data_IF_292296282797
#
_entry.id   IF_292296282797
#
_cell.length_a   1.000
_cell.length_b   1.000
_cell.length_c   1.000
_cell.angle_alpha   90.00
_cell.angle_beta   90.00
_cell.angle_gamma   90.00
#
_symmetry.space_group_name_H-M   'P 1'
#
loop_
_entity.id
_entity.type
_entity.pdbx_description
1 polymer ?
#
# COMPACT_ATOMS: atom_id res chain seq x y z
N UNK A 1 5.17 24.85 14.57
CA UNK A 1 5.27 23.38 15.08
C UNK A 1 3.05 22.71 14.90
N UNK A 2 3.38 22.35 14.19
CA UNK A 2 2.06 21.48 13.20
C UNK A 2 2.02 20.20 14.17
N UNK A 3 0.95 19.65 15.01
CA UNK A 3 0.46 18.84 16.09
C UNK A 3 0.29 17.46 15.29
N UNK A 4 0.25 16.50 16.41
CA UNK A 4 -0.29 14.99 15.67
C UNK A 4 -1.70 15.30 15.31
N UNK A 5 -2.50 16.28 15.21
CA UNK A 5 -4.15 16.38 15.25
C UNK A 5 -4.12 17.07 13.36
N UNK A 6 -3.08 17.78 12.94
CA UNK A 6 -3.05 18.55 11.79
C UNK A 6 -2.67 17.21 10.92
N UNK A 7 -1.43 16.36 11.20
CA UNK A 7 -1.28 15.40 10.15
C UNK A 7 -2.27 14.54 9.74
N UNK A 8 -3.02 14.33 10.97
CA UNK A 8 -4.42 13.24 10.76
C UNK A 8 -5.55 13.77 10.15
N UNK A 9 -5.55 15.54 9.89
CA UNK A 9 -6.58 15.89 9.10
C UNK A 9 -6.15 16.04 7.66
N UNK A 10 -5.09 16.25 7.67
CA UNK A 10 -4.26 16.43 6.35
C UNK A 10 -4.60 14.63 5.91
N UNK A 11 -4.21 13.61 6.51
CA UNK A 11 -4.32 12.48 5.69
C UNK A 11 -5.74 12.10 5.75
N UNK A 12 -6.81 12.67 6.62
CA UNK A 12 -8.23 12.21 6.31
C UNK A 12 -8.73 13.11 4.83
N UNK A 13 -8.33 13.95 4.59
CA UNK A 13 -8.41 15.02 3.64
C UNK A 13 -8.08 14.55 1.82
N UNK A 14 -6.64 14.10 2.43
CA UNK A 14 -6.25 13.61 1.36
C UNK A 14 -6.69 12.02 0.72
N UNK A 15 -7.16 11.20 1.56
CA UNK A 15 -7.84 10.05 1.55
C UNK A 15 -8.97 9.91 1.06
N UNK A 16 -9.75 11.63 1.23
CA UNK A 16 -11.41 11.34 0.82
C UNK A 16 -11.06 12.15 -0.31
N UNK A 17 -10.06 13.16 -0.87
CA UNK A 17 -10.10 13.37 -2.67
C UNK A 17 -10.07 12.53 -3.36
N UNK A 18 -9.68 10.86 -2.55
CA UNK A 18 -9.17 10.36 -3.75
C UNK A 18 -10.91 9.12 -3.88
N UNK A 19 -11.86 9.86 -2.62
CA UNK A 19 -12.29 9.15 -2.29
C UNK A 19 -12.33 7.63 -1.50
N UNK A 20 -11.67 7.67 -0.80
CA UNK A 20 -11.57 6.97 -0.08
C UNK A 20 -11.46 7.21 1.76
N UNK A 21 -12.68 6.95 2.34
CA UNK A 21 -13.35 7.04 3.66
C UNK A 21 -12.50 6.70 4.76
N UNK A 22 -11.68 7.01 5.68
CA UNK A 22 -11.18 6.37 6.74
C UNK A 22 -11.71 6.03 7.95
N UNK A 23 -11.89 4.41 7.70
CA UNK A 23 -12.35 3.28 8.91
C UNK A 23 -11.17 3.32 10.29
N UNK A 24 -10.27 3.30 10.07
CA UNK A 24 -8.99 3.49 11.01
C UNK A 24 -7.62 3.11 10.38
N UNK A 25 -6.75 3.75 11.37
CA UNK A 25 -5.23 3.19 11.17
C UNK A 25 -5.29 2.01 12.33
N UNK A 26 -4.85 0.88 11.28
CA UNK A 26 -4.54 -0.41 11.82
C UNK A 26 -3.53 -0.54 12.67
N UNK A 27 -3.26 -1.24 13.65
CA UNK A 27 -2.30 -1.49 14.55
C UNK A 27 -1.15 -2.75 14.02
N UNK A 28 -0.34 -2.72 14.52
CA UNK A 28 0.42 -4.32 14.41
C UNK A 28 0.00 -4.97 14.44
N UNK A 29 -0.14 -6.42 13.10
CA UNK A 29 -1.36 -7.23 13.33
C UNK A 29 -0.49 -8.13 13.04
N UNK A 30 -0.14 -9.02 13.77
CA UNK A 30 1.44 -10.23 13.41
C UNK A 30 1.00 -10.91 11.79
N UNK A 31 -0.52 -11.24 11.67
CA UNK A 31 -0.98 -11.93 9.93
C UNK A 31 -0.87 -10.81 8.96
N UNK A 32 -0.39 -9.71 9.76
CA UNK A 32 -0.71 -9.07 8.27
C UNK A 32 1.54 -8.08 7.64
N UNK A 33 1.17 -8.40 6.73
CA UNK A 33 2.67 -7.86 6.11
C UNK A 33 3.02 -6.39 6.81
N UNK A 34 4.46 -6.11 6.94
CA UNK A 34 4.35 -4.62 6.85
C UNK A 34 4.03 -3.92 6.16
N UNK A 35 3.59 -2.43 6.16
CA UNK A 35 3.64 -1.55 4.88
C UNK A 35 4.51 -1.87 4.16
N UNK A 36 5.72 -1.21 4.85
CA UNK A 36 7.28 -1.07 4.68
C UNK A 36 7.57 -2.25 3.51
N UNK A 37 7.49 -3.32 3.98
CA UNK A 37 7.70 -4.76 3.26
C UNK A 37 7.10 -4.79 2.29
N UNK A 38 5.66 -4.57 2.02
CA UNK A 38 4.73 -4.91 0.79
C UNK A 38 5.26 -3.76 -0.09
N UNK A 39 5.92 -2.56 0.00
CA UNK A 39 6.26 -2.33 -0.99
C UNK A 39 7.44 -2.55 -1.87
N UNK A 40 7.62 -3.29 -1.85
CA UNK A 40 9.26 -4.31 -1.67
C UNK A 40 8.97 -5.14 -3.50
N UNK A 41 7.18 -5.33 -3.46
CA UNK A 41 6.56 -5.87 -4.52
C UNK A 41 7.13 -5.70 -5.82
N UNK A 42 7.45 -4.40 -6.31
CA UNK A 42 7.87 -3.54 -7.29
C UNK A 42 9.23 -3.99 -7.55
N UNK A 43 9.86 -4.68 -6.83
CA UNK A 43 11.35 -5.19 -6.84
C UNK A 43 11.39 -7.03 -7.55
N UNK A 44 10.10 -7.53 -7.32
CA UNK A 44 10.00 -9.14 -7.78
C UNK A 44 9.90 -9.26 -8.91
N UNK A 45 9.75 -10.31 -9.84
CA UNK A 45 9.68 -10.71 -10.51
C UNK A 45 8.81 -11.62 -11.12
N UNK A 46 7.95 -12.11 -12.10
CA UNK A 46 6.75 -12.66 -12.42
C UNK A 46 7.05 -14.11 -11.90
N UNK A 47 8.19 -14.55 -11.93
CA UNK A 47 8.36 -16.15 -11.21
C UNK A 47 8.26 -16.22 -9.79
N UNK A 48 8.29 -14.85 -9.29
CA UNK A 48 7.87 -15.01 -7.51
C UNK A 48 5.98 -14.61 -7.27
N UNK A 49 5.64 -14.96 -8.43
CA UNK A 49 4.29 -14.46 -8.74
C UNK A 49 3.01 -13.18 -8.83
N UNK A 50 4.32 -12.25 -9.53
CA UNK A 50 3.77 -10.93 -9.69
C UNK A 50 3.35 -10.73 -10.72
N UNK A 51 2.19 -10.14 -10.92
CA UNK A 51 1.47 -9.84 -11.98
C UNK A 51 1.62 -8.31 -12.20
N UNK A 52 1.94 -8.09 -13.53
CA UNK A 52 1.82 -6.18 -13.67
C UNK A 52 0.60 -5.89 -14.64
N UNK A 53 0.39 -4.45 -14.34
CA UNK A 53 -0.39 -3.73 -15.13
C UNK A 53 0.69 -2.60 -15.39
N UNK A 54 0.72 -2.15 -16.14
CA UNK A 54 1.61 -1.11 -17.22
C UNK A 54 0.80 -0.07 -18.11
N UNK A 55 1.00 1.15 -18.34
CA UNK A 55 0.37 1.73 -18.90
C UNK A 55 1.43 2.89 -19.73
N UNK A 56 1.34 2.89 -21.29
CA UNK A 56 2.27 3.77 -21.37
C UNK A 56 2.15 5.52 -20.79
N UNK A 57 3.52 6.23 -20.48
CA UNK A 57 3.54 7.58 -20.67
C UNK A 57 1.90 8.45 -21.35
N UNK A 58 2.61 8.23 -22.98
CA UNK A 58 1.50 8.31 -23.78
C UNK A 58 0.48 7.84 -24.07
N UNK A 59 0.00 7.35 -23.31
CA UNK A 59 -1.69 6.82 -23.69
C UNK A 59 -2.48 7.93 -23.82
N UNK A 60 -3.72 7.81 -24.30
CA UNK A 60 -4.52 8.35 -24.62
C UNK A 60 -5.14 8.58 -23.27
N UNK A 61 -5.72 10.02 -22.33
CA UNK A 61 -6.57 9.74 -21.05
C UNK A 61 -6.12 8.66 -20.14
N UNK A 62 -4.87 9.04 -19.96
CA UNK A 62 -3.70 8.40 -19.32
C UNK A 62 -4.80 7.85 -17.57
N UNK A 63 -5.17 9.19 -16.60
CA UNK A 63 -5.62 9.11 -15.83
C UNK A 63 -6.77 8.37 -15.54
N UNK A 64 -8.41 8.30 -16.53
CA UNK A 64 -9.27 7.58 -16.76
C UNK A 64 -8.39 6.11 -17.02
N UNK A 65 -7.97 5.56 -17.87
CA UNK A 65 -7.26 4.52 -18.04
C UNK A 65 -6.31 3.77 -17.43
N UNK A 66 -5.58 4.71 -15.84
CA UNK A 66 -4.95 3.99 -15.11
C UNK A 66 -6.55 3.66 -13.72
N UNK A 67 -7.35 4.27 -13.72
CA UNK A 67 -8.62 4.48 -12.53
C UNK A 67 -9.30 3.31 -13.31
N UNK A 68 -10.20 2.89 -14.56
CA UNK A 68 -10.21 1.63 -14.83
C UNK A 68 -9.23 -0.04 -14.71
N UNK A 69 -8.08 0.35 -15.19
CA UNK A 69 -7.27 -1.17 -14.89
C UNK A 69 -6.99 -0.70 -13.37
N UNK A 70 -7.05 -0.07 -12.33
CA UNK A 70 -6.65 -0.17 -10.92
C UNK A 70 -8.41 -0.87 -11.18
N UNK A 71 -9.06 -0.32 -10.83
CA UNK A 71 -10.53 -1.06 -10.22
C UNK A 71 -10.40 -3.04 -10.90
N UNK A 72 -10.56 -2.63 -12.03
CA UNK A 72 -10.35 -4.13 -12.75
C UNK A 72 -9.78 -5.33 -12.10
N UNK A 73 -8.29 -4.62 -11.84
CA UNK A 73 -7.61 -5.04 -10.84
C UNK A 73 -7.63 -5.58 -9.53
N UNK A 74 -7.61 -5.11 -8.85
CA UNK A 74 -8.45 -5.14 -7.73
C UNK A 74 -9.34 -5.77 -7.32
N UNK A 75 -10.46 -5.54 -8.14
CA UNK A 75 -11.77 -6.70 -8.30
C UNK A 75 -11.43 -8.33 -8.50
N UNK A 76 -10.70 -8.50 -9.77
CA UNK A 76 -9.68 -9.40 -10.10
C UNK A 76 -8.89 -10.44 -9.12
N UNK A 77 -8.18 -9.42 -8.53
CA UNK A 77 -7.52 -10.14 -7.97
C UNK A 77 -7.67 -10.39 -6.06
N UNK A 78 -9.16 -9.94 -5.75
CA UNK A 78 -9.78 -10.15 -5.02
C UNK A 78 -9.32 -9.16 -3.54
N UNK A 79 -8.60 -7.68 -3.67
CA UNK A 79 -8.22 -6.49 -3.20
C UNK A 79 -9.41 -6.34 -2.40
N UNK A 80 -10.52 -6.28 -2.63
CA UNK A 80 -11.97 -5.80 -1.90
C UNK A 80 -11.98 -7.24 -0.46
N UNK A 81 -11.60 -8.07 -0.45
CA UNK A 81 -11.85 -9.19 -0.22
C UNK A 81 -12.99 -10.42 -0.96
N UNK A 82 -13.92 -10.86 -0.16
CA UNK A 82 -14.45 -11.56 -0.80
C UNK A 82 -16.47 -11.51 -1.34
N UNK A 83 -16.20 -10.02 -1.07
CA UNK A 83 -17.61 -9.36 -1.80
C UNK A 83 -19.04 -9.53 -1.50
N UNK A 84 -19.23 -10.00 -0.28
CA UNK A 84 -20.21 -10.13 0.66
C UNK A 84 -20.94 -9.43 1.04
N UNK A 85 -20.50 -8.74 1.63
CA UNK A 85 -20.93 -6.76 2.10
C UNK A 85 -21.42 -5.91 1.42
N UNK A 86 -20.77 -6.38 -0.04
CA UNK A 86 -20.95 -5.50 -1.01
C UNK A 86 -19.81 -3.75 -0.41
N UNK A 87 -19.46 -3.85 0.37
CA UNK A 87 -18.64 -3.06 0.80
C UNK A 87 -17.45 -3.17 0.18
N UNK A 88 -16.50 -2.30 -0.33
CA UNK A 88 -14.73 -1.94 -0.98
C UNK A 88 -14.22 -1.77 0.41
N UNK A 89 -13.85 -2.42 0.84
CA UNK A 89 -13.10 -2.56 2.22
C UNK A 89 -11.79 -2.94 1.86
N UNK A 90 -10.15 -2.26 2.33
CA UNK A 90 -9.14 -2.84 1.84
C UNK A 90 -8.35 -1.40 2.65
N UNK A 91 -6.91 -1.93 2.83
CA UNK A 91 -5.99 -1.41 3.01
C UNK A 91 -4.89 0.01 2.26
N UNK A 92 -4.38 0.88 3.08
CA UNK A 92 -3.50 1.57 1.82
C UNK A 92 -2.10 1.76 2.99
N UNK A 93 -1.37 1.64 2.49
CA UNK A 93 0.08 1.80 3.12
C UNK A 93 0.53 3.26 3.68
N UNK A 94 -0.16 3.97 4.27
CA UNK A 94 0.40 5.58 4.78
C UNK A 94 1.62 5.90 5.13
N UNK A 95 2.55 6.83 5.09
CA UNK A 95 3.72 6.70 5.98
C UNK A 95 3.20 8.26 7.30
N UNK A 96 4.05 7.87 8.17
CA UNK A 96 3.47 8.55 9.40
C UNK A 96 5.07 9.40 10.04
N UNK A 97 4.64 10.55 10.35
CA UNK A 97 6.17 10.64 11.14
C UNK A 97 6.40 9.89 12.69
N UNK A 98 7.08 9.18 12.43
CA UNK A 98 7.71 8.60 14.07
C UNK A 98 7.64 9.79 15.31
N UNK A 99 7.21 9.85 16.56
CA UNK A 99 6.80 10.96 17.04
C UNK A 99 7.45 10.71 18.65
N UNK A 100 8.79 10.85 18.63
CA UNK A 100 9.41 11.35 19.81
C UNK A 100 10.65 12.32 19.41
N UNK A 101 11.27 13.38 20.22
CA UNK A 101 12.06 14.30 19.93
C UNK A 101 13.43 13.98 19.72
N UNK A 102 13.82 12.65 19.53
CA UNK A 102 14.94 12.10 19.29
C UNK A 102 14.83 11.41 17.82
N UNK A 103 13.80 10.70 17.76
CA UNK A 103 13.23 10.07 16.56
C UNK A 103 12.56 10.53 15.34
N UNK A 104 12.55 11.91 15.09
CA UNK A 104 12.11 12.70 14.13
C UNK A 104 12.61 12.51 12.51
N UNK A 105 13.33 11.75 12.35
CA UNK A 105 14.21 10.99 11.03
C UNK A 105 13.78 10.04 10.61
N UNK A 106 12.97 9.14 11.32
CA UNK A 106 12.86 7.85 10.72
C UNK A 106 11.38 7.34 10.21
N UNK A 107 10.98 7.30 9.22
CA UNK A 107 9.30 7.11 8.46
C UNK A 107 9.23 6.04 9.45
N UNK A 108 7.81 5.94 9.71
CA UNK A 108 6.93 4.88 10.04
C UNK A 108 5.90 4.94 9.14
N UNK A 109 5.92 3.17 8.66
CA UNK A 109 4.88 3.02 7.52
C UNK A 109 3.71 2.03 8.73
N UNK A 110 2.15 2.51 7.80
CA UNK A 110 1.43 1.94 8.79
C UNK A 110 -0.13 1.69 7.72
N UNK A 111 -0.78 0.67 8.17
CA UNK A 111 -1.74 0.35 7.52
C UNK A 111 -2.50 1.05 8.09
N UNK A 112 -3.71 1.90 6.87
CA UNK A 112 -4.80 3.00 7.39
C UNK A 112 -6.42 1.90 6.18
N UNK A 113 -6.78 1.40 7.26
CA UNK A 113 -8.24 0.74 6.65
C UNK A 113 -8.87 1.48 6.11
N UNK A 114 -9.63 1.75 4.94
CA UNK A 114 -10.31 2.53 4.24
C UNK A 114 -11.53 1.90 3.87
N UNK A 115 -13.10 2.43 3.18
CA UNK A 115 -13.87 2.15 2.27
C UNK A 115 -13.64 2.84 1.12
N UNK A 116 -14.36 1.99 -0.01
CA UNK A 116 -14.06 2.84 -1.37
C UNK A 116 -15.61 3.28 -1.77
N UNK A 117 -15.52 4.96 -1.98
CA UNK A 117 -16.98 5.53 -2.09
C UNK A 117 -17.30 5.37 -3.54
N UNK A 118 -18.25 6.02 -3.94
CA UNK A 118 -18.91 6.07 -5.49
C UNK A 118 -17.85 6.92 -6.52
N UNK A 119 -17.48 7.22 -6.22
CA UNK A 119 -17.11 9.03 -6.53
C UNK A 119 -15.52 8.93 -6.76
N UNK A 120 -14.63 7.36 -6.64
CA UNK A 120 -13.78 7.55 -6.34
C UNK A 120 -12.74 8.01 -7.63
N UNK A 121 -11.37 8.48 -7.41
CA UNK A 121 -10.48 8.35 -8.81
C UNK A 121 -8.71 9.00 -7.78
N UNK A 122 -8.69 7.09 -7.64
CA UNK A 122 -7.19 7.08 -7.78
C UNK A 122 -5.80 7.50 -8.13
N UNK A 123 -5.92 7.76 -9.53
CA UNK A 123 -5.02 8.35 -10.28
C UNK A 123 -4.99 9.62 -10.58
N UNK A 124 -5.92 10.45 -10.38
CA UNK A 124 -6.52 11.61 -10.17
C UNK A 124 -6.06 12.50 -8.87
N UNK A 125 -7.26 12.54 -8.31
CA UNK A 125 -7.34 13.65 -7.15
C UNK A 125 -6.65 12.44 -6.24
N UNK A 126 -6.78 11.57 -6.35
CA UNK A 126 -6.03 10.87 -4.67
C UNK A 126 -4.49 10.43 -5.06
N UNK A 127 -3.49 10.62 -6.20
CA UNK A 127 -2.44 10.70 -6.40
C UNK A 127 -1.86 12.51 -6.49
N UNK A 128 -3.01 13.23 -6.46
CA UNK A 128 -2.50 14.94 -6.58
C UNK A 128 -2.22 15.19 -5.46
N UNK A 129 -3.40 14.20 -4.12
CA UNK A 129 -3.28 14.48 -2.78
C UNK A 129 -2.32 14.44 -2.12
N UNK A 130 -0.89 13.53 -2.68
CA UNK A 130 -0.16 12.90 -2.09
C UNK A 130 0.09 12.03 -1.12
N UNK A 131 -0.99 11.83 -1.39
CA UNK A 131 -1.35 10.10 -0.34
C UNK A 131 -1.30 8.92 -1.32
N UNK A 132 -1.79 8.64 -2.62
CA UNK A 132 -2.00 7.76 -3.26
C UNK A 132 -0.48 8.03 -4.76
N UNK A 133 0.52 9.48 -4.52
CA UNK A 133 1.21 9.18 -5.17
C UNK A 133 1.65 10.89 -5.18
N UNK A 134 3.00 11.40 -6.08
CA UNK A 134 3.28 12.57 -5.74
C UNK A 134 2.90 13.73 -7.45
N UNK A 135 1.86 13.66 -7.57
CA UNK A 135 1.29 14.22 -8.57
C UNK A 135 -0.07 13.28 -9.55
N UNK A 136 -0.81 14.15 -9.85
CA UNK A 136 -1.53 13.27 -11.16
C UNK A 136 -0.80 12.21 -12.26
N UNK A 137 -1.87 11.29 -11.99
CA UNK A 137 -0.93 10.06 -12.88
C UNK A 137 0.42 9.79 -12.66
N UNK A 138 1.01 10.28 -11.04
CA UNK A 138 1.72 9.77 -10.71
C UNK A 138 1.97 8.38 -9.42
N UNK A 139 1.37 7.40 -9.19
CA UNK A 139 1.00 6.61 -8.43
C UNK A 139 2.11 6.09 -7.91
N UNK A 140 2.11 6.32 -6.10
CA UNK A 140 3.40 5.65 -5.64
C UNK A 140 2.63 4.87 -4.10
N UNK A 141 2.10 4.45 -4.12
CA UNK A 141 0.84 3.62 -2.84
C UNK A 141 1.13 2.32 -3.03
N UNK A 142 1.03 1.85 -1.66
CA UNK A 142 0.99 0.30 -1.37
C UNK A 142 -0.93 0.16 -0.97
N UNK A 143 -1.00 -0.91 -1.33
CA UNK A 143 -2.33 -1.43 -1.04
C UNK A 143 -2.65 -2.53 -0.81
N UNK A 144 -3.20 -3.31 0.56
CA UNK A 144 -3.42 -5.10 0.52
C UNK A 144 -4.84 -5.01 0.84
N UNK A 145 -5.38 -6.06 0.47
CA UNK A 145 -6.90 -6.75 1.20
C UNK A 145 -7.00 -6.37 3.09
N UNK A 146 -7.86 -6.76 3.23
CA UNK A 146 -7.73 -6.70 4.83
C UNK A 146 -7.52 -7.62 5.76
N UNK A 147 -7.46 -9.00 4.99
CA UNK A 147 -6.77 -10.57 5.28
C UNK A 147 -4.89 -10.58 5.26
N UNK A 148 -4.24 -9.43 4.25
CA UNK A 148 -3.07 -9.55 4.11
C UNK A 148 -2.63 -10.52 3.07
N UNK A 149 -4.34 -11.50 2.31
CA UNK A 149 -3.52 -12.18 0.88
C UNK A 149 -3.67 -11.63 -0.48
N UNK A 150 -3.71 -10.60 -0.61
CA UNK A 150 -3.33 -9.65 -1.72
C UNK A 150 -2.44 -8.25 -1.37
N UNK A 151 -1.50 -7.82 -1.89
CA UNK A 151 -0.71 -6.89 -2.24
C UNK A 151 -0.93 -5.97 -3.78
N UNK A 152 -1.10 -5.01 -3.79
CA UNK A 152 -1.14 -4.26 -4.69
C UNK A 152 0.10 -3.12 -4.97
N UNK A 153 0.83 -2.71 -5.01
CA UNK A 153 1.84 -1.74 -5.43
C UNK A 153 2.06 -0.59 -6.50
N UNK A 154 1.77 0.29 -6.26
CA UNK A 154 1.91 1.04 -7.35
C UNK A 154 3.75 1.72 -7.83
N UNK A 155 3.75 1.72 -9.06
CA UNK A 155 4.91 2.39 -9.86
C UNK A 155 5.04 3.26 -10.83
N UNK A 156 5.99 4.45 -10.77
CA UNK A 156 6.24 5.01 -12.11
C UNK A 156 7.89 4.45 -12.30
N UNK A 157 7.23 3.88 -13.64
CA UNK A 157 8.69 3.76 -14.67
C UNK A 157 9.27 4.67 -15.75
N UNK A 158 10.42 4.14 -16.44
CA UNK A 158 10.79 4.79 -17.41
C UNK A 158 9.47 4.67 -18.28
N UNK A 159 9.26 3.32 -18.38
CA UNK A 159 8.12 2.88 -19.43
C UNK A 159 6.76 3.53 -19.81
N UNK A 160 6.48 3.61 -18.50
CA UNK A 160 5.11 4.03 -18.15
C UNK A 160 4.85 3.78 -16.43
N UNK A 161 3.42 4.21 -16.63
CA UNK A 161 3.17 3.98 -15.14
C UNK A 161 1.67 2.84 -15.05
N UNK A 162 1.97 2.04 -13.47
CA UNK A 162 0.67 1.32 -13.31
C UNK A 162 1.37 0.81 -12.28
N UNK A 163 0.62 -0.78 -11.95
CA UNK A 163 0.85 -1.53 -10.20
C UNK A 163 0.97 -2.87 -10.41
N UNK A 164 1.89 -3.13 -9.44
CA UNK A 164 2.24 -5.19 -9.11
C UNK A 164 1.31 -5.86 -8.48
N UNK A 165 0.73 -6.60 -8.82
CA UNK A 165 -0.22 -7.20 -7.68
C UNK A 165 0.64 -8.88 -7.20
N UNK A 166 0.71 -9.22 -6.27
CA UNK A 166 0.96 -10.35 -5.81
C UNK A 166 0.05 -10.98 -4.79
N UNK A 167 -0.57 -12.01 -5.27
CA UNK A 167 -1.44 -13.11 -3.98
C UNK A 167 -0.63 -13.50 -3.20
N UNK A 168 -0.78 -13.95 -2.04
CA UNK A 168 -0.10 -14.96 -0.85
C UNK A 168 1.04 -14.42 -0.86
N UNK A 169 1.09 -13.44 -0.28
CA UNK A 169 2.53 -12.83 0.06
C UNK A 169 3.55 -13.27 0.55
N UNK A 170 3.43 -14.17 1.88
CA UNK A 170 3.67 -15.23 2.93
C UNK A 170 4.55 -16.46 2.01
N UNK A 171 4.08 -16.80 0.89
CA UNK A 171 4.76 -17.98 0.19
C UNK A 171 5.97 -17.14 -1.01
N UNK A 172 5.94 -15.66 -0.93
CA UNK A 172 6.98 -15.09 -1.68
C UNK A 172 8.15 -15.12 -0.55
N UNK A 173 9.42 -16.12 -1.43
CA UNK A 173 10.73 -16.30 -0.90
C UNK A 173 11.08 -14.72 -0.71
N UNK A 174 11.69 -14.04 -1.68
CA UNK A 174 12.01 -13.26 -1.96
C UNK A 174 11.42 -11.98 -0.76
N UNK A 175 9.68 -11.37 -0.82
CA UNK A 175 9.28 -10.90 -0.08
C UNK A 175 9.49 -11.27 1.83
N UNK A 176 9.44 -12.63 1.86
CA UNK A 176 10.09 -12.69 2.74
C UNK A 176 11.74 -12.95 3.76
N UNK A 177 12.67 -12.83 2.38
CA UNK A 177 14.09 -12.56 2.58
C UNK A 177 13.82 -10.93 2.80
N UNK A 178 13.58 -9.79 2.20
CA UNK A 178 13.08 -8.78 2.45
C UNK A 178 12.70 -8.14 3.65
N UNK A 179 11.82 -8.96 4.37
CA UNK A 179 11.07 -8.95 5.78
C UNK A 179 11.99 -9.30 6.75
N UNK A 180 12.81 -9.91 6.55
CA UNK A 180 14.12 -10.59 7.31
C UNK A 180 15.30 -9.37 7.63
N UNK A 181 15.39 -8.75 6.57
CA UNK A 181 16.19 -7.82 6.30
C UNK A 181 15.94 -6.68 6.54
N UNK A 182 14.45 -6.26 6.99
CA UNK A 182 13.80 -4.96 7.65
C UNK A 182 13.72 -4.72 9.34
N UNK A 183 13.40 -6.57 9.51
CA UNK A 183 13.41 -6.87 11.07
C UNK A 183 15.12 -6.41 11.62
N UNK A 184 16.07 -6.64 10.54
CA UNK A 184 17.54 -7.03 10.78
C UNK A 184 18.09 -5.60 10.82
N UNK A 185 17.50 -4.58 9.74
CA UNK A 185 17.98 -2.98 9.66
C UNK A 185 18.16 -2.00 10.75
N UNK A 186 19.00 -1.75 11.63
CA UNK A 186 18.45 -0.81 12.54
C UNK A 186 18.19 0.39 12.31
N UNK A 187 18.05 1.10 11.04
CA UNK A 187 17.70 2.24 10.32
C UNK A 187 16.47 2.29 10.35
N UNK A 188 15.72 1.13 10.60
CA UNK A 188 14.18 0.98 10.58
C UNK A 188 13.59 0.89 11.88
N UNK A 189 12.67 2.07 11.87
CA UNK A 189 12.07 2.01 13.71
C UNK A 189 11.28 0.72 14.23
N UNK A 190 12.18 0.67 15.93
CA UNK A 190 11.97 -0.67 16.44
C UNK A 190 10.35 -1.54 16.28
N UNK A 191 9.25 -0.77 15.88
CA UNK A 191 7.87 -1.59 16.07
C UNK A 191 8.01 -2.10 15.21
N UNK A 192 8.59 -1.25 13.60
CA UNK A 192 8.15 -2.27 12.41
C UNK A 192 9.02 -3.26 12.32
N UNK A 193 10.68 -2.98 13.00
CA UNK A 193 11.50 -4.32 12.81
C UNK A 193 10.51 -5.35 13.63
N UNK A 194 10.13 -5.36 14.66
CA UNK A 194 9.27 -6.50 15.54
C UNK A 194 7.87 -6.89 14.76
N UNK A 195 7.22 -5.69 13.99
CA UNK A 195 6.09 -6.55 13.14
C UNK A 195 6.45 -7.55 12.43
N UNK A 196 7.52 -7.27 11.46
CA UNK A 196 8.12 -8.00 9.87
C UNK A 196 8.68 -9.19 10.68
N UNK A 197 9.25 -9.04 12.26
CA UNK A 197 9.75 -10.94 12.87
C UNK A 197 8.48 -11.38 12.82
N UNK A 198 7.29 -11.09 14.03
CA UNK A 198 6.31 -11.29 14.11
C UNK A 198 5.29 -12.18 13.14
N UNK A 199 5.63 -11.63 11.95
CA UNK A 199 4.89 -11.96 10.51
C UNK A 199 6.03 -13.13 10.03
N UNK A 200 7.18 -13.07 10.50
CA UNK A 200 7.65 -13.93 9.58
C UNK A 200 7.44 -15.35 10.69
N UNK A 201 7.10 -14.89 11.64
CA UNK A 201 6.84 -16.22 12.81
C UNK A 201 5.50 -16.68 12.43
N UNK A 202 4.70 -16.17 12.16
CA UNK A 202 3.31 -16.43 12.12
C UNK A 202 3.49 -17.62 10.89
N UNK A 203 3.96 -17.16 9.92
CA UNK A 203 3.58 -17.61 8.51
C UNK A 203 5.47 -19.08 8.49
N UNK A 204 5.69 -19.81 8.88
CA UNK A 204 6.16 -20.72 9.05
C UNK A 204 6.93 -21.14 7.48
N UNK A 205 8.58 -21.36 6.54
CA UNK A 205 8.12 -22.15 5.33
C UNK A 205 7.94 -23.13 6.00
N UNK A 206 7.36 -24.01 4.90
CA UNK A 206 7.28 -25.40 4.99
C UNK A 206 7.93 -26.18 3.95
#
# INVERSE_FOLDING_TARGET
MYGKSDVASELVKGLSAAGLDLVEVVGEVDDLLPALVARYVTQLFPEDGRQDVLLRHGTPHLTARLNEEWERTAVASGLFGDGRSGERTFLVGIEMKAGTADEEDIPAYRWARVTLSEGWDIAGAGCASGVLGTGRNNPTFAMASVRGDVLMVAGYWQVGVGFAVISQPEHVSRLRDHARRIAAFPHVEPATREWADRWLTAHPQN
#
